data_IF_219753871785
#
_entry.id   IF_219753871785
#
_cell.length_a   1.000
_cell.length_b   1.000
_cell.length_c   1.000
_cell.angle_alpha   90.00
_cell.angle_beta   90.00
_cell.angle_gamma   90.00
#
_symmetry.space_group_name_H-M   'P 1'
#
loop_
_entity.id
_entity.type
_entity.pdbx_description
1 polymer ?
#
# COMPACT_ATOMS: atom_id res chain seq x y z
N UNK A 1 -5.78 -18.34 11.95
CA UNK A 1 -6.82 -17.46 12.82
C UNK A 1 -7.65 -16.71 11.56
N UNK A 2 -8.75 -16.39 11.88
CA UNK A 2 -9.26 -15.96 10.67
C UNK A 2 -9.52 -14.25 10.96
N UNK A 3 -8.26 -13.49 10.34
CA UNK A 3 -8.20 -12.48 10.31
C UNK A 3 -9.54 -11.17 9.90
N UNK A 4 -10.40 -11.73 9.45
CA UNK A 4 -11.82 -11.26 8.79
C UNK A 4 -12.23 -10.27 9.70
N UNK A 5 -12.09 -9.64 10.96
CA UNK A 5 -12.52 -9.24 12.10
C UNK A 5 -11.88 -8.72 13.16
N UNK A 6 -10.29 -8.71 12.36
CA UNK A 6 -9.32 -7.76 13.02
C UNK A 6 -9.61 -5.88 12.87
N UNK A 7 -9.28 -6.11 14.12
CA UNK A 7 -10.12 -4.08 13.89
C UNK A 7 -8.71 -3.39 13.55
N UNK A 8 -8.72 -2.49 12.17
CA UNK A 8 -7.81 -2.06 11.57
C UNK A 8 -7.11 -1.24 12.41
N UNK A 9 -7.79 -0.75 13.23
CA UNK A 9 -6.49 0.54 14.46
C UNK A 9 -5.85 -0.24 14.85
N UNK A 10 -6.08 -2.18 15.65
CA UNK A 10 -4.83 -2.91 15.69
C UNK A 10 -3.53 -2.70 15.31
N UNK A 11 -3.74 -2.46 13.96
CA UNK A 11 -2.13 -2.47 13.05
C UNK A 11 -1.34 -1.24 13.60
N UNK A 12 -1.71 -0.21 14.07
CA UNK A 12 -0.55 0.83 14.33
C UNK A 12 -0.02 0.22 15.22
N UNK A 13 0.85 -1.04 15.73
CA UNK A 13 1.18 -1.27 16.72
C UNK A 13 2.56 -2.14 15.61
N UNK A 14 2.15 -2.86 14.83
CA UNK A 14 2.99 -3.67 13.70
C UNK A 14 3.92 -2.50 12.83
N UNK A 15 5.09 -3.36 13.05
CA UNK A 15 6.38 -3.02 12.01
C UNK A 15 5.88 -3.33 10.97
N UNK A 16 5.71 -4.60 10.48
CA UNK A 16 5.22 -4.85 9.40
C UNK A 16 3.59 -5.81 9.26
N UNK A 17 3.39 -5.71 8.27
CA UNK A 17 1.63 -6.37 7.99
C UNK A 17 1.38 -6.86 6.55
N UNK A 18 0.07 -8.08 5.86
CA UNK A 18 -0.01 -8.18 4.93
C UNK A 18 -1.37 -8.16 5.13
N UNK A 19 -2.38 -7.93 4.09
CA UNK A 19 -3.66 -7.21 4.33
C UNK A 19 -4.46 -7.81 3.17
N UNK A 20 -4.88 -8.85 3.11
CA UNK A 20 -5.73 -9.50 1.94
C UNK A 20 -7.17 -8.60 1.71
N UNK A 21 -7.49 -7.76 0.94
CA UNK A 21 -8.57 -7.51 0.36
C UNK A 21 -9.32 -7.87 -0.81
N UNK A 22 -10.88 -8.57 -0.38
CA UNK A 22 -11.18 -9.21 -1.67
C UNK A 22 -11.90 -7.77 -2.45
N UNK A 23 -12.11 -6.54 -1.89
CA UNK A 23 -12.41 -5.60 -2.65
C UNK A 23 -12.04 -4.31 -1.76
N UNK A 24 -11.44 -3.69 -2.43
CA UNK A 24 -10.90 -2.32 -1.97
C UNK A 24 -11.70 -0.80 -2.09
N UNK A 25 -11.95 -0.38 -1.04
CA UNK A 25 -13.04 0.62 -1.10
C UNK A 25 -11.81 2.10 -1.08
N UNK A 26 -12.06 3.25 -1.53
CA UNK A 26 -11.20 4.38 -0.91
C UNK A 26 -11.09 4.93 0.67
N UNK A 27 -12.70 4.26 0.53
CA UNK A 27 -12.61 4.20 2.12
C UNK A 27 -11.33 3.63 3.63
N UNK A 28 -11.02 2.58 3.17
CA UNK A 28 -10.29 1.73 4.03
C UNK A 28 -8.89 1.83 3.40
N UNK A 29 -8.32 2.62 1.93
CA UNK A 29 -7.66 2.80 1.72
C UNK A 29 -6.97 3.85 2.30
N UNK A 30 -7.92 5.05 2.73
CA UNK A 30 -7.83 5.97 3.77
C UNK A 30 -7.35 5.59 4.96
N UNK A 31 -8.17 5.17 5.61
CA UNK A 31 -7.96 4.12 6.92
C UNK A 31 -6.41 3.77 7.39
N UNK A 32 -5.92 2.29 5.94
CA UNK A 32 -4.62 2.25 6.08
C UNK A 32 -3.63 3.22 6.10
N UNK A 33 -3.75 4.08 5.11
CA UNK A 33 -2.63 5.27 5.04
C UNK A 33 -2.61 6.28 6.74
N UNK A 34 -3.95 6.07 7.22
CA UNK A 34 -3.95 6.87 8.20
C UNK A 34 -3.22 6.13 9.54
N UNK A 35 -3.45 4.87 9.37
CA UNK A 35 -2.60 4.28 10.27
C UNK A 35 -1.18 3.62 10.56
N UNK A 36 -0.73 3.72 8.86
CA UNK A 36 0.59 3.88 8.58
C UNK A 36 1.08 4.55 9.06
N UNK A 37 0.28 6.03 8.61
CA UNK A 37 0.84 7.49 8.97
C UNK A 37 1.10 8.12 10.96
N UNK A 38 0.27 7.12 11.87
CA UNK A 38 0.58 7.10 13.32
C UNK A 38 1.78 6.03 13.69
N UNK A 39 1.46 4.58 13.28
CA UNK A 39 2.73 4.16 13.18
C UNK A 39 3.74 4.60 13.48
N UNK A 40 4.26 4.67 14.62
CA UNK A 40 6.15 4.74 14.79
C UNK A 40 7.00 4.16 14.73
N UNK A 41 6.61 2.75 14.08
CA UNK A 41 7.50 1.85 13.79
C UNK A 41 7.18 1.14 12.44
N UNK A 42 6.29 1.84 12.15
CA UNK A 42 6.11 1.38 10.53
C UNK A 42 7.20 1.15 9.78
N UNK A 43 7.33 -0.14 9.10
CA UNK A 43 8.93 -0.72 7.98
C UNK A 43 7.93 -0.89 6.63
N UNK A 44 6.57 -1.51 6.71
CA UNK A 44 6.36 -1.99 5.34
C UNK A 44 4.76 -2.90 5.33
N UNK A 45 4.21 -2.78 4.53
CA UNK A 45 2.96 -3.09 4.64
C UNK A 45 2.60 -3.71 3.06
N UNK A 46 1.84 -4.98 2.98
CA UNK A 46 1.84 -5.42 1.79
C UNK A 46 0.34 -5.71 1.78
N UNK A 47 -0.20 -5.25 1.06
CA UNK A 47 -1.75 -4.82 0.42
C UNK A 47 -1.96 -5.79 -1.16
N UNK A 48 -2.81 -7.06 -0.43
CA UNK A 48 -3.10 -8.19 -1.59
C UNK A 48 -4.19 -8.13 -2.28
N UNK A 49 -4.68 -8.14 -3.58
CA UNK A 49 -6.05 -7.85 -4.15
C UNK A 49 -6.21 -9.63 -4.79
N UNK A 50 -7.33 -10.22 -3.77
CA UNK A 50 -7.16 -11.25 -4.72
C UNK A 50 -8.38 -11.99 -6.00
N UNK A 51 -9.77 -10.59 -6.09
CA UNK A 51 -10.08 -10.61 -7.06
C UNK A 51 -9.74 -10.12 -8.48
N UNK A 52 -10.03 -10.95 -9.53
CA UNK A 52 -9.72 -10.28 -10.75
C UNK A 52 -9.98 -8.62 -11.23
N UNK A 53 -10.72 -7.91 -10.52
CA UNK A 53 -10.59 -6.52 -10.20
C UNK A 53 -9.90 -5.55 -9.18
N UNK A 54 -8.54 -5.36 -10.51
CA UNK A 54 -7.41 -4.74 -10.40
C UNK A 54 -7.48 -3.55 -9.21
N UNK A 55 -6.46 -3.40 -8.10
CA UNK A 55 -6.85 -2.16 -7.45
C UNK A 55 -7.29 -0.68 -8.08
N UNK A 56 -8.22 -0.22 -8.05
CA UNK A 56 -8.49 0.80 -8.30
C UNK A 56 -7.78 1.90 -8.45
N UNK A 57 -7.86 3.08 -9.62
CA UNK A 57 -6.62 3.99 -9.72
C UNK A 57 -6.92 4.71 -8.16
N UNK A 58 -8.19 5.18 -8.03
CA UNK A 58 -8.75 6.29 -7.21
C UNK A 58 -8.38 5.76 -5.78
N UNK A 59 -8.20 4.22 -5.15
CA UNK A 59 -7.06 3.36 -4.26
C UNK A 59 -5.81 4.03 -4.15
N UNK A 60 -4.74 4.04 -5.43
CA UNK A 60 -4.10 4.25 -6.01
C UNK A 60 -3.54 5.54 -5.51
N UNK A 61 -4.31 6.46 -5.84
CA UNK A 61 -4.31 7.71 -5.38
C UNK A 61 -4.42 8.28 -3.90
N UNK A 62 -4.93 7.16 -3.17
CA UNK A 62 -4.81 7.77 -1.30
C UNK A 62 -3.85 7.74 -1.27
N UNK A 63 -2.44 6.74 -1.46
CA UNK A 63 -1.49 7.20 -1.35
C UNK A 63 -0.32 7.62 -2.19
N UNK A 64 -0.50 7.88 -3.45
CA UNK A 64 0.03 9.04 -4.50
C UNK A 64 -0.84 10.16 -5.24
N UNK A 65 -1.20 10.73 -4.54
CA UNK A 65 -2.29 11.73 -5.20
C UNK A 65 -2.24 12.07 -6.44
N UNK A 66 -1.07 12.40 -7.22
CA UNK A 66 -0.34 12.11 -8.38
C UNK A 66 -0.86 11.66 -9.53
N UNK A 67 -0.49 10.28 -8.79
CA UNK A 67 -1.26 9.00 -9.70
C UNK A 67 -1.84 9.00 -10.77
N UNK A 68 -1.82 9.03 -12.22
CA UNK A 68 -2.47 8.84 -13.28
C UNK A 68 -2.99 7.18 -13.87
N UNK A 69 -3.43 6.79 -13.97
CA UNK A 69 -3.52 5.62 -14.16
C UNK A 69 -3.27 5.60 -15.68
N UNK A 70 -2.28 4.49 -16.50
CA UNK A 70 -2.47 4.40 -17.67
C UNK A 70 -2.73 3.19 -18.37
N UNK A 71 -2.80 2.80 -19.44
CA UNK A 71 -3.20 1.31 -20.18
C UNK A 71 -1.40 0.59 -19.70
N UNK A 72 -0.72 1.44 -19.54
CA UNK A 72 0.68 0.41 -19.39
C UNK A 72 1.05 -0.18 -17.73
N UNK A 73 0.19 0.39 -17.20
CA UNK A 73 0.35 -0.04 -15.06
C UNK A 73 -0.76 -1.09 -14.96
N UNK A 74 -1.15 -1.73 -15.84
CA UNK A 74 -2.19 -3.18 -15.97
C UNK A 74 -1.37 -3.79 -16.52
N UNK A 75 0.49 -4.23 -16.85
CA UNK A 75 0.96 -5.29 -17.64
C UNK A 75 2.36 -4.93 -16.98
N UNK A 76 2.89 -3.72 -16.18
CA UNK A 76 4.07 -3.48 -15.72
C UNK A 76 4.07 -2.93 -14.20
N UNK A 77 5.22 -3.64 -13.25
CA UNK A 77 5.11 -3.18 -11.95
C UNK A 77 5.52 -1.58 -11.87
N UNK A 78 4.43 -1.12 -11.13
CA UNK A 78 4.99 0.49 -10.80
C UNK A 78 5.33 0.97 -9.25
N UNK A 79 6.53 1.56 -9.99
CA UNK A 79 6.77 2.38 -8.36
C UNK A 79 6.74 3.40 -8.19
N UNK A 80 6.09 4.34 -6.98
CA UNK A 80 5.01 5.31 -6.99
C UNK A 80 6.20 6.24 -5.23
N UNK A 81 6.68 6.69 -5.62
CA UNK A 81 7.10 7.51 -4.10
C UNK A 81 7.03 8.79 -4.25
N UNK A 82 6.61 8.82 -2.80
CA UNK A 82 6.28 10.29 -2.13
C UNK A 82 7.35 10.60 -0.45
N UNK A 83 6.93 11.35 0.08
CA UNK A 83 7.26 12.40 0.96
C UNK A 83 8.15 10.92 1.97
N UNK A 84 6.62 10.06 2.58
CA UNK A 84 6.80 9.19 3.40
C UNK A 84 6.59 8.13 2.70
N UNK A 85 6.30 7.80 1.67
CA UNK A 85 6.36 6.12 1.04
C UNK A 85 6.57 5.75 0.24
N UNK A 86 7.51 4.93 -0.32
CA UNK A 86 7.88 4.15 -1.80
C UNK A 86 6.56 2.46 -1.74
N UNK A 87 6.05 2.73 -3.20
CA UNK A 87 5.32 1.65 -3.38
C UNK A 87 5.20 0.75 -4.60
N UNK A 88 5.37 -0.01 -4.41
CA UNK A 88 5.07 -0.69 -5.51
C UNK A 88 3.79 -1.69 -6.17
N UNK A 89 3.47 -1.31 -6.95
CA UNK A 89 2.17 -2.07 -7.43
C UNK A 89 2.92 -2.75 -8.20
N UNK A 90 1.77 -4.38 -8.14
CA UNK A 90 2.67 -4.96 -9.06
C UNK A 90 1.73 -5.01 -10.27
N UNK A 91 1.58 -5.86 -11.29
CA UNK A 91 1.47 -5.78 -12.79
C UNK A 91 -0.09 -6.48 -12.84
N UNK A 92 -1.06 -5.16 -13.21
CA UNK A 92 -2.67 -6.27 -12.82
C UNK A 92 -3.27 -5.85 -11.77
N UNK A 93 -2.47 -5.21 -10.85
CA UNK A 93 -3.12 -4.40 -9.76
C UNK A 93 -3.40 -5.16 -8.83
N UNK A 94 -2.71 -6.50 -8.41
CA UNK A 94 -3.19 -7.68 -7.82
C UNK A 94 -2.82 -7.61 -6.41
N UNK A 95 -1.93 -6.62 -6.47
CA UNK A 95 -0.83 -5.94 -4.94
C UNK A 95 -0.07 -5.02 -5.21
N UNK A 96 -0.39 -4.56 -3.82
CA UNK A 96 0.87 -3.32 -3.33
C UNK A 96 1.53 -3.58 -2.00
N UNK A 97 2.97 -3.35 -2.23
CA UNK A 97 3.82 -3.27 -1.38
C UNK A 97 3.66 -1.74 -0.92
N UNK A 98 4.15 -1.44 0.63
CA UNK A 98 4.35 0.09 0.88
C UNK A 98 5.24 -0.03 2.15
N UNK A 99 6.59 1.12 2.02
CA UNK A 99 7.49 0.80 2.45
C UNK A 99 8.00 2.34 3.06
N UNK A 100 8.22 2.34 4.49
CA UNK A 100 8.51 3.62 4.85
C UNK A 100 10.09 4.24 4.00
N UNK A 101 9.96 5.31 3.49
CA UNK A 101 10.98 5.77 2.93
C UNK A 101 12.35 6.32 3.82
N UNK A 102 11.59 6.72 4.89
CA UNK A 102 12.76 6.60 6.08
C UNK A 102 13.57 5.90 6.81
N UNK A 103 13.45 4.69 6.42
CA UNK A 103 13.98 3.89 6.69
C UNK A 103 15.44 2.80 5.48
N UNK A 104 15.28 3.89 3.99
CA UNK A 104 16.30 3.61 3.54
C UNK A 104 17.43 4.16 3.96
N UNK A 105 18.34 3.27 4.31
CA UNK A 105 19.88 3.44 4.79
C UNK A 105 20.75 4.46 3.77
N UNK A 106 21.73 5.55 4.58
CA UNK A 106 22.20 6.37 3.52
C UNK A 106 22.92 6.06 2.34
N UNK A 107 23.17 4.74 2.63
CA UNK A 107 24.05 3.59 1.66
C UNK A 107 23.01 3.30 0.50
N UNK A 108 22.23 3.81 -0.09
CA UNK A 108 21.29 3.17 -1.21
C UNK A 108 20.95 3.96 -2.29
N UNK A 109 21.90 5.27 -1.90
CA UNK A 109 21.99 6.45 -3.08
C UNK A 109 23.93 6.87 -3.69
N UNK A 110 24.61 5.78 -3.33
CA UNK A 110 26.05 5.91 -3.44
C UNK A 110 26.14 5.18 -5.39
#
# INVERSE_FOLDING_TARGET
MDFDNFPIEQLSHLISFDIEWTETSVADAIKIKDIILRSPHFESASILSHCVNKIKPEVLKVFHPNYIATDRDYNEMLELRNDYFRSIVYAGGSSIDIYNVNLEDPDDFE
#
